data_IF_382010005690
#
_entry.id   IF_382010005690
#
_cell.length_a   1.000
_cell.length_b   1.000
_cell.length_c   1.000
_cell.angle_alpha   90.00
_cell.angle_beta   90.00
_cell.angle_gamma   90.00
#
_symmetry.space_group_name_H-M   'P 1'
#
loop_
_entity.id
_entity.type
_entity.pdbx_description
1 polymer ?
#
# COMPACT_ATOMS: atom_id res chain seq x y z
N UNK A 1 -15.30 -15.34 14.60
CA UNK A 1 -13.62 -15.46 14.03
C UNK A 1 -12.36 -15.19 15.11
N UNK A 2 -11.38 -15.99 15.22
CA UNK A 2 -9.71 -15.21 16.21
C UNK A 2 -9.01 -14.94 15.29
N UNK A 3 -8.03 -14.53 16.18
CA UNK A 3 -6.72 -13.85 15.57
C UNK A 3 -5.57 -14.88 15.97
N UNK A 4 -4.68 -15.05 14.84
CA UNK A 4 -3.91 -16.10 15.23
C UNK A 4 -2.31 -15.55 14.67
N UNK A 5 -0.99 -15.62 15.88
CA UNK A 5 -0.29 -14.81 15.34
C UNK A 5 0.85 -16.36 15.33
N UNK A 6 1.59 -16.53 14.44
CA UNK A 6 1.57 -18.68 14.18
C UNK A 6 3.12 -18.25 13.40
N UNK A 7 4.13 -19.43 13.44
CA UNK A 7 5.23 -19.41 12.52
C UNK A 7 5.10 -19.84 11.33
N UNK A 8 5.11 -19.09 9.97
CA UNK A 8 5.11 -19.48 8.83
C UNK A 8 5.51 -21.21 7.89
N UNK A 9 6.40 -21.76 9.34
CA UNK A 9 7.25 -23.13 8.72
C UNK A 9 6.27 -23.88 9.65
N UNK A 10 5.04 -24.23 10.43
CA UNK A 10 4.09 -25.17 10.69
C UNK A 10 3.95 -25.67 9.49
N UNK A 11 3.65 -27.51 10.08
CA UNK A 11 3.59 -28.08 8.80
C UNK A 11 1.62 -28.11 8.52
N UNK A 12 1.63 -28.05 7.07
CA UNK A 12 0.67 -28.09 6.31
C UNK A 12 0.95 -26.37 5.93
N UNK A 13 1.41 -25.62 6.27
CA UNK A 13 1.40 -23.85 5.48
C UNK A 13 1.88 -24.20 4.46
N UNK A 14 1.76 -23.49 3.34
CA UNK A 14 2.40 -23.84 1.91
C UNK A 14 1.86 -21.61 0.94
N UNK A 15 3.09 -21.66 0.96
CA UNK A 15 3.40 -20.52 0.71
C UNK A 15 3.46 -20.47 -1.32
N UNK A 16 2.44 -20.25 -2.35
CA UNK A 16 2.44 -20.55 -3.34
C UNK A 16 2.61 -19.27 -4.02
N UNK A 17 3.09 -19.15 -5.50
CA UNK A 17 3.52 -18.30 -6.56
C UNK A 17 3.40 -16.85 -5.55
N UNK A 18 4.18 -15.72 -6.19
CA UNK A 18 4.35 -14.34 -5.80
C UNK A 18 3.22 -14.22 -6.87
N UNK A 19 2.25 -13.39 -6.48
CA UNK A 19 1.55 -12.59 -7.52
C UNK A 19 2.52 -11.57 -8.36
N UNK A 20 1.60 -11.72 -9.86
CA UNK A 20 2.48 -11.00 -11.09
C UNK A 20 1.29 -9.56 -10.50
N UNK A 21 1.96 -8.15 -10.23
CA UNK A 21 1.21 -7.57 -9.73
C UNK A 21 1.52 -6.19 -10.77
N UNK A 22 0.48 -5.20 -11.05
CA UNK A 22 0.58 -4.19 -12.16
C UNK A 22 1.38 -2.92 -11.45
N UNK A 23 1.62 -2.89 -9.84
CA UNK A 23 2.98 -2.10 -9.61
C UNK A 23 3.14 -2.47 -8.08
N UNK A 24 3.70 -1.70 -7.52
CA UNK A 24 4.16 -2.14 -5.57
C UNK A 24 4.91 -3.56 -5.91
N UNK A 25 5.70 -3.99 -7.02
CA UNK A 25 6.69 -4.90 -7.56
C UNK A 25 8.06 -5.14 -6.20
N UNK A 26 8.11 -4.50 -5.48
CA UNK A 26 9.02 -4.43 -4.09
C UNK A 26 8.22 -5.48 -2.91
N UNK A 27 7.23 -5.01 -3.04
CA UNK A 27 6.15 -5.61 -1.96
C UNK A 27 5.74 -7.18 -2.49
N UNK A 28 6.34 -7.96 -1.26
CA UNK A 28 6.01 -9.32 -1.75
C UNK A 28 4.44 -9.90 -1.28
N UNK A 29 3.90 -10.61 -2.20
CA UNK A 29 2.63 -10.66 -2.31
C UNK A 29 2.29 -12.12 -2.75
N UNK A 30 1.56 -13.31 -2.00
CA UNK A 30 1.58 -14.24 -2.56
C UNK A 30 0.09 -15.21 -1.78
N UNK A 31 -0.53 -16.12 -2.61
CA UNK A 31 -1.53 -17.02 -1.77
C UNK A 31 -0.81 -17.77 -0.95
N UNK A 32 -1.67 -17.86 0.16
CA UNK A 32 -1.00 -18.48 1.57
C UNK A 32 -2.10 -19.70 1.44
N UNK A 33 -1.74 -20.99 1.27
CA UNK A 33 -2.60 -22.24 1.82
C UNK A 33 -2.37 -22.97 2.96
N UNK A 34 -3.10 -23.15 4.02
CA UNK A 34 -3.77 -23.67 4.92
C UNK A 34 -3.95 -24.86 4.91
N UNK A 35 -3.43 -26.17 5.11
CA UNK A 35 -3.54 -27.71 4.56
C UNK A 35 -3.27 -28.31 6.69
N UNK A 36 -4.88 -28.77 6.97
CA UNK A 36 -4.77 -29.45 8.21
C UNK A 36 -3.63 -28.99 9.46
N UNK A 37 -3.54 -27.76 9.62
CA UNK A 37 -2.53 -27.03 10.26
C UNK A 37 -2.87 -27.35 11.45
N UNK A 38 -2.26 -27.57 12.59
CA UNK A 38 -2.58 -27.77 14.26
C UNK A 38 -1.82 -26.41 14.99
N UNK A 39 -2.70 -25.62 15.89
CA UNK A 39 -2.27 -24.81 15.96
C UNK A 39 -2.24 -24.54 17.49
N UNK A 40 -1.14 -24.65 18.47
CA UNK A 40 -1.58 -24.43 19.64
C UNK A 40 -2.19 -22.96 20.32
N UNK A 41 -3.32 -23.19 21.31
CA UNK A 41 -3.93 -22.40 21.85
C UNK A 41 -2.96 -20.88 22.62
N UNK A 42 -1.33 -20.85 22.79
CA UNK A 42 -0.97 -19.64 22.99
C UNK A 42 -0.65 -18.97 21.70
N UNK A 43 -0.76 -19.15 20.54
CA UNK A 43 -1.23 -18.31 19.36
C UNK A 43 -2.20 -17.55 19.45
N UNK A 44 -3.18 -17.89 19.61
CA UNK A 44 -4.58 -16.98 20.09
C UNK A 44 -4.16 -15.62 20.08
N UNK A 45 -4.14 -14.53 19.61
CA UNK A 45 -4.54 -13.06 20.02
C UNK A 45 -5.55 -12.93 20.57
N UNK A 46 -5.31 -12.02 22.30
CA UNK A 46 -6.93 -11.45 22.67
C UNK A 46 -7.02 -12.92 23.02
N UNK A 47 -9.00 -12.87 22.65
CA UNK A 47 -9.85 -13.66 23.12
C UNK A 47 -10.26 -14.59 22.18
N UNK A 48 -10.78 -15.97 22.27
CA UNK A 48 -11.83 -16.63 21.06
C UNK A 48 -12.43 -16.06 20.16
N UNK A 49 -12.73 -16.22 19.18
CA UNK A 49 -13.81 -15.25 18.77
C UNK A 49 -13.83 -13.85 18.55
N UNK A 50 -13.17 -13.17 18.72
CA UNK A 50 -12.67 -11.90 19.20
C UNK A 50 -12.21 -10.99 17.74
N UNK A 51 -11.31 -11.82 17.18
CA UNK A 51 -10.44 -11.68 15.70
C UNK A 51 -10.77 -10.62 15.07
N UNK A 52 -12.53 -10.45 14.67
CA UNK A 52 -12.74 -9.24 13.77
C UNK A 52 -13.21 -8.00 14.09
N UNK A 53 -12.97 -7.81 15.63
CA UNK A 53 -13.25 -7.03 16.35
C UNK A 53 -11.42 -6.46 16.46
N UNK A 54 -10.54 -7.06 17.04
CA UNK A 54 -9.45 -6.85 16.60
C UNK A 54 -8.92 -6.28 15.34
N UNK A 55 -9.14 -7.11 14.18
CA UNK A 55 -9.03 -6.49 12.71
C UNK A 55 -10.05 -4.86 13.02
N UNK A 56 -11.46 -5.46 13.45
CA UNK A 56 -11.51 -3.15 12.65
C UNK A 56 -10.89 -1.92 13.82
N UNK A 57 -10.36 -2.79 14.99
CA UNK A 57 -9.64 -1.55 15.30
C UNK A 57 -8.39 -1.39 14.88
N UNK A 58 -7.21 -2.03 14.49
CA UNK A 58 -6.06 -2.28 13.80
C UNK A 58 -6.22 -1.09 11.93
N UNK A 59 -7.70 -1.76 11.52
CA UNK A 59 -7.95 -0.92 10.15
C UNK A 59 -8.46 0.25 9.98
N UNK A 60 -8.52 1.02 11.64
CA UNK A 60 -8.62 2.31 12.24
C UNK A 60 -7.09 3.49 11.63
N UNK A 61 -6.24 2.51 12.74
CA UNK A 61 -5.03 3.34 12.05
C UNK A 61 -4.32 3.01 10.62
N UNK A 62 -4.53 1.79 10.07
CA UNK A 62 -4.32 1.65 9.05
C UNK A 62 -4.63 2.52 7.94
N UNK A 63 -5.84 3.13 7.95
CA UNK A 63 -6.35 3.85 6.78
C UNK A 63 -5.28 5.04 7.40
N UNK A 64 -4.89 5.42 8.54
CA UNK A 64 -4.66 6.40 8.93
C UNK A 64 -3.01 7.03 7.90
N UNK A 65 -2.61 5.74 8.25
CA UNK A 65 -1.23 5.25 7.86
C UNK A 65 -1.33 5.27 6.15
N UNK A 66 -2.17 4.86 5.54
CA UNK A 66 -2.25 4.88 4.20
C UNK A 66 -2.42 6.35 3.63
N UNK A 67 -3.14 7.58 4.13
CA UNK A 67 -2.89 8.83 4.04
C UNK A 67 -2.01 9.47 4.51
N UNK A 68 -1.13 9.50 5.57
CA UNK A 68 0.11 9.56 5.61
C UNK A 68 1.30 9.36 4.60
N UNK A 69 1.27 8.54 4.26
CA UNK A 69 1.98 7.74 3.35
C UNK A 69 2.38 8.31 2.19
N UNK A 70 1.17 8.79 2.07
CA UNK A 70 1.27 9.16 0.54
C UNK A 70 1.57 10.76 0.24
N UNK A 71 1.37 12.04 1.15
CA UNK A 71 2.05 12.81 1.13
C UNK A 71 3.22 13.34 0.78
N UNK A 72 4.04 12.69 1.45
CA UNK A 72 5.64 13.22 0.85
C UNK A 72 5.38 12.86 -0.95
N UNK A 73 4.97 11.69 -1.35
CA UNK A 73 5.02 11.18 -2.44
C UNK A 73 4.06 12.08 -3.54
N UNK A 74 2.99 12.73 -3.07
CA UNK A 74 2.43 13.31 -3.72
C UNK A 74 3.07 15.18 -4.05
N UNK A 75 3.80 15.52 -3.07
CA UNK A 75 4.17 16.61 -3.22
C UNK A 75 5.52 16.64 -3.78
N UNK A 76 6.25 15.05 -4.11
CA UNK A 76 7.40 15.05 -4.63
C UNK A 76 7.05 14.88 -6.27
N UNK A 77 6.06 14.38 -6.51
CA UNK A 77 5.35 14.44 -7.91
C UNK A 77 4.99 15.61 -8.18
N UNK A 78 4.33 16.92 -7.78
CA UNK A 78 4.00 17.73 -8.22
C UNK A 78 5.39 18.69 -8.34
N UNK A 79 6.28 18.62 -7.48
CA UNK A 79 7.58 19.10 -7.82
C UNK A 79 8.60 18.65 -9.19
N UNK A 80 8.39 17.20 -9.26
CA UNK A 80 8.97 16.80 -10.16
C UNK A 80 8.49 16.87 -11.68
N UNK A 81 6.89 17.28 -11.94
CA UNK A 81 6.33 17.76 -12.40
C UNK A 81 6.11 18.94 -13.10
N UNK A 82 6.62 20.07 -12.07
CA UNK A 82 6.93 21.13 -12.53
C UNK A 82 8.61 21.35 -12.80
N UNK A 83 8.99 20.57 -12.83
CA UNK A 83 10.81 20.68 -13.29
C UNK A 83 10.97 20.20 -14.21
N UNK A 84 9.83 18.93 -14.62
CA UNK A 84 9.57 18.62 -15.96
C UNK A 84 9.49 19.27 -17.00
N UNK A 85 8.03 20.29 -16.86
CA UNK A 85 7.36 21.03 -17.55
C UNK A 85 8.30 22.47 -17.80
N UNK A 86 9.01 22.73 -16.73
CA UNK A 86 9.80 23.72 -16.83
C UNK A 86 10.83 23.89 -18.34
N UNK A 87 11.25 22.34 -18.06
CA UNK A 87 12.34 22.15 -19.48
C UNK A 87 12.14 21.59 -20.67
N UNK A 88 11.02 20.94 -20.32
CA UNK A 88 10.37 20.62 -21.62
C UNK A 88 9.82 21.40 -22.70
N UNK A 89 10.43 21.22 -23.94
CA UNK A 89 9.73 22.89 -24.88
C UNK A 89 9.18 21.89 -25.83
N UNK A 90 7.91 22.63 -26.60
CA UNK A 90 6.86 22.49 -27.34
C UNK A 90 6.67 23.73 -27.81
N UNK A 91 6.03 24.19 -29.39
CA UNK A 91 5.88 25.02 -30.05
C UNK A 91 6.88 26.65 -29.50
N UNK A 92 7.98 26.23 -29.60
CA UNK A 92 9.42 27.31 -29.29
C UNK A 92 9.38 27.96 -27.58
N UNK A 93 8.39 27.21 -26.92
CA UNK A 93 8.65 27.50 -25.21
C UNK A 93 8.57 26.09 -24.72
N UNK A 94 8.92 26.14 -23.34
CA UNK A 94 8.82 26.07 -22.19
C UNK A 94 7.18 24.80 -21.93
N UNK A 95 6.66 23.94 -21.86
CA UNK A 95 5.08 23.55 -21.51
C UNK A 95 4.76 24.14 -20.46
N UNK A 96 5.51 24.16 -19.67
CA UNK A 96 5.00 25.33 -18.24
C UNK A 96 4.12 26.45 -18.45
N UNK A 97 4.62 26.88 -19.58
CA UNK A 97 3.73 28.09 -19.88
C UNK A 97 2.59 28.24 -20.71
N UNK A 98 2.20 26.82 -20.97
CA UNK A 98 0.86 26.73 -21.58
C UNK A 98 -0.05 27.46 -20.02
N UNK A 99 -1.11 27.87 -20.33
CA UNK A 99 -2.27 28.43 -19.08
C UNK A 99 -2.73 27.24 -18.42
N UNK A 100 -2.95 26.20 -19.61
CA UNK A 100 -3.86 24.82 -19.25
C UNK A 100 -3.15 24.17 -17.87
N UNK A 101 -1.45 24.19 -18.08
CA UNK A 101 -0.55 23.51 -17.11
C UNK A 101 -0.72 24.08 -15.82
N UNK A 102 -0.69 25.65 -16.03
CA UNK A 102 -0.79 26.24 -14.93
C UNK A 102 -1.52 25.96 -13.96
N UNK A 103 -3.08 25.97 -14.36
CA UNK A 103 -4.40 26.08 -14.10
C UNK A 103 -4.66 24.27 -13.25
N UNK A 104 -3.36 23.66 -13.99
CA UNK A 104 -3.09 22.23 -13.12
C UNK A 104 -2.81 22.01 -11.92
N UNK A 105 -1.47 22.39 -12.33
CA UNK A 105 -0.56 22.57 -10.75
C UNK A 105 -1.34 23.26 -9.93
N UNK A 106 -2.15 24.36 -9.89
CA UNK A 106 -3.23 25.42 -8.90
C UNK A 106 -3.70 24.33 -7.94
N UNK A 107 -4.62 23.54 -9.18
CA UNK A 107 -5.45 22.55 -8.00
C UNK A 107 -4.79 21.62 -8.04
N UNK A 108 -3.91 21.37 -7.68
CA UNK A 108 -2.56 20.00 -7.12
C UNK A 108 -2.12 20.24 -5.94
N UNK A 109 -1.55 21.72 -6.09
CA UNK A 109 -0.84 22.59 -4.78
C UNK A 109 -1.99 23.14 -3.87
#
# INVERSE_FOLDING_TARGET
>A
KSLLCLPMKLPGIHVAKKIDKLGMRSSDTAEIFFENVRIPSKYLIGEEGMGFNYQMLQFQEERMWAVASSLVVLETLIKETIDYTSQRKTFGQPILHNQIVHFRLAELA
#
